data_IF_573392568661
#
_entry.id   IF_573392568661
#
_cell.length_a   1.000
_cell.length_b   1.000
_cell.length_c   1.000
_cell.angle_alpha   90.00
_cell.angle_beta   90.00
_cell.angle_gamma   90.00
#
_symmetry.space_group_name_H-M   'P 1'
#
loop_
_entity.id
_entity.type
_entity.pdbx_description
1 polymer ?
#
# COMPACT_ATOMS: atom_id res chain seq x y z
N UNK A 1 7.16 -2.65 2.89
CA UNK A 1 6.58 -2.48 4.32
C UNK A 1 5.28 -2.71 4.02
N UNK A 2 4.24 -1.36 3.41
CA UNK A 2 3.00 -2.06 2.96
C UNK A 2 2.40 -2.62 2.54
N UNK A 3 2.74 -3.56 1.44
CA UNK A 3 2.70 -4.47 0.81
C UNK A 3 2.59 -5.73 1.80
N UNK A 4 3.71 -5.95 2.30
CA UNK A 4 4.40 -7.09 3.19
C UNK A 4 2.99 -7.27 4.42
N UNK A 5 2.94 -6.22 5.07
CA UNK A 5 1.94 -6.10 6.18
C UNK A 5 0.54 -6.23 5.50
N UNK A 6 0.46 -5.82 4.30
CA UNK A 6 -1.11 -6.14 3.23
C UNK A 6 -1.00 -7.80 3.24
N UNK A 7 -0.20 -8.20 3.19
CA UNK A 7 0.07 -9.96 2.38
C UNK A 7 -0.36 -10.59 4.18
N UNK A 8 0.04 -10.09 5.32
CA UNK A 8 0.08 -10.75 6.30
C UNK A 8 -0.81 -10.23 7.68
N UNK A 9 -1.72 -9.43 6.52
CA UNK A 9 -3.35 -9.07 7.22
C UNK A 9 -2.98 -8.57 8.12
N UNK A 10 -2.07 -7.54 8.31
CA UNK A 10 -1.40 -6.61 9.59
C UNK A 10 -2.08 -5.52 9.17
N UNK A 11 -3.25 -4.61 9.64
CA UNK A 11 -4.02 -3.54 10.32
C UNK A 11 -2.85 -2.44 10.79
N UNK A 12 -2.72 -1.53 9.83
CA UNK A 12 -1.62 -0.41 9.43
C UNK A 12 -2.12 1.14 9.54
N UNK A 13 -0.99 2.36 10.06
CA UNK A 13 -1.06 3.21 9.79
C UNK A 13 -0.14 3.90 9.05
N UNK A 14 0.01 4.47 8.13
CA UNK A 14 1.13 4.48 7.09
C UNK A 14 1.27 6.27 7.46
N UNK A 15 2.96 6.70 7.65
CA UNK A 15 3.40 7.96 8.01
C UNK A 15 4.27 8.12 7.18
N UNK A 16 4.02 9.34 6.46
CA UNK A 16 5.45 9.76 5.33
C UNK A 16 6.19 11.02 5.60
N UNK A 17 7.66 11.09 6.12
CA UNK A 17 7.86 12.20 6.70
C UNK A 17 9.45 12.26 5.27
N UNK A 18 9.40 13.28 4.85
CA UNK A 18 10.46 13.54 3.90
C UNK A 18 10.93 14.90 4.27
N UNK A 19 12.27 15.06 3.78
CA UNK A 19 12.84 16.14 3.72
C UNK A 19 12.15 17.46 3.06
N UNK A 20 12.01 17.95 3.77
CA UNK A 20 11.40 19.63 2.91
C UNK A 20 11.29 19.82 1.74
N UNK A 21 13.04 20.20 1.38
CA UNK A 21 13.52 20.62 0.54
C UNK A 21 12.90 19.34 -1.11
N UNK A 22 13.19 17.98 -0.94
CA UNK A 22 12.41 16.95 -1.71
C UNK A 22 10.88 16.90 -1.52
N UNK A 23 9.86 16.79 -0.29
CA UNK A 23 8.88 17.48 -0.42
C UNK A 23 7.94 18.30 -1.28
N UNK A 24 9.03 19.12 -1.15
CA UNK A 24 8.53 20.98 -2.18
C UNK A 24 8.45 20.59 -3.38
N UNK A 25 9.69 19.92 -4.04
CA UNK A 25 10.02 19.68 -5.30
C UNK A 25 9.05 18.57 -5.53
N UNK A 26 8.97 17.65 -4.81
CA UNK A 26 7.68 16.49 -5.53
C UNK A 26 6.29 17.10 -5.73
N UNK A 27 5.93 18.08 -4.52
CA UNK A 27 4.32 18.86 -5.01
C UNK A 27 4.64 19.83 -6.19
N UNK A 28 5.62 20.73 -6.09
CA UNK A 28 6.27 21.49 -7.10
C UNK A 28 5.80 21.50 -8.70
N UNK A 29 6.66 20.05 -8.84
CA UNK A 29 6.23 19.36 -10.34
C UNK A 29 5.30 18.24 -10.22
N UNK A 30 4.48 18.12 -9.45
CA UNK A 30 3.57 17.07 -9.39
C UNK A 30 3.72 15.77 -10.09
N UNK A 31 4.51 15.15 -9.10
CA UNK A 31 5.20 13.87 -9.29
C UNK A 31 4.62 12.82 -8.60
N UNK A 32 3.77 12.97 -7.69
CA UNK A 32 2.87 11.61 -7.25
C UNK A 32 1.63 11.54 -8.18
N UNK A 33 1.60 11.09 -8.96
CA UNK A 33 0.45 10.50 -9.91
C UNK A 33 -0.90 9.78 -9.55
N UNK A 34 -0.29 9.34 -8.49
CA UNK A 34 -1.72 8.54 -8.03
C UNK A 34 -2.51 8.81 -6.70
N UNK A 35 -3.32 8.41 -6.54
CA UNK A 35 -4.56 9.07 -5.70
C UNK A 35 -3.82 8.45 -4.02
N UNK A 36 -2.91 7.54 -3.68
CA UNK A 36 -2.60 7.12 -2.61
C UNK A 36 -1.02 6.85 -2.82
N UNK A 37 -0.28 7.08 -1.62
CA UNK A 37 1.04 6.72 -1.73
C UNK A 37 1.80 5.10 -0.74
N UNK A 38 0.60 5.05 0.00
CA UNK A 38 0.85 3.22 0.57
C UNK A 38 0.41 2.50 -0.74
N UNK A 39 0.95 1.39 -0.99
CA UNK A 39 1.15 0.60 -1.45
C UNK A 39 -0.25 -0.66 -1.61
N UNK A 40 -0.68 -0.40 -0.29
CA UNK A 40 -1.95 -1.13 0.46
C UNK A 40 -3.13 -0.67 -0.08
N UNK A 41 -3.13 0.72 -0.34
CA UNK A 41 -4.12 1.69 -0.37
C UNK A 41 -4.56 1.50 -2.31
N UNK A 42 -3.60 1.86 -2.93
CA UNK A 42 -3.37 1.74 -4.07
C UNK A 42 -3.47 0.09 -4.49
N UNK A 43 -3.51 -0.92 -3.91
CA UNK A 43 -4.01 -2.31 -4.70
C UNK A 43 -5.60 -2.06 -3.86
N UNK A 44 -5.66 -2.02 -2.80
CA UNK A 44 -7.11 -1.90 -2.47
C UNK A 44 -8.33 -1.08 -3.18
N UNK A 45 -7.50 -0.03 -3.92
CA UNK A 45 -8.66 1.07 -4.67
C UNK A 45 -9.24 1.58 -3.53
N UNK A 46 -9.06 1.66 -2.29
CA UNK A 46 -9.47 2.72 -1.36
C UNK A 46 -8.89 3.03 0.21
N UNK A 47 -8.80 3.59 0.73
CA UNK A 47 -8.41 4.18 1.78
C UNK A 47 -8.64 3.37 2.65
N UNK A 48 -7.70 2.09 3.22
CA UNK A 48 -8.15 0.84 3.95
C UNK A 48 -6.75 1.37 5.19
N UNK A 49 -5.92 1.88 4.94
CA UNK A 49 -4.80 2.42 5.77
C UNK A 49 -5.23 3.58 5.99
N UNK A 50 -5.10 4.40 6.96
CA UNK A 50 -4.60 6.17 6.95
C UNK A 50 -3.72 5.92 6.69
N UNK A 51 -3.54 7.01 6.17
CA UNK A 51 -1.75 7.96 5.51
C UNK A 51 -2.33 9.30 5.96
N UNK A 52 -0.81 9.67 6.41
CA UNK A 52 -0.47 11.16 6.85
C UNK A 52 0.74 11.70 6.23
N UNK A 53 0.64 12.69 5.86
CA UNK A 53 2.00 13.29 5.13
C UNK A 53 2.35 14.17 6.07
N UNK A 54 3.79 14.12 6.14
CA UNK A 54 4.34 15.81 6.63
C UNK A 54 3.83 15.83 7.92
N UNK A 55 3.63 17.25 7.71
CA UNK A 55 2.92 18.55 9.25
C UNK A 55 1.57 17.35 9.16
N UNK A 56 0.81 16.17 8.60
CA UNK A 56 -0.08 15.74 9.54
C UNK A 56 0.19 14.73 10.30
N UNK A 57 1.86 13.85 9.96
CA UNK A 57 2.43 12.70 10.37
C UNK A 57 2.78 13.07 12.14
N UNK A 58 1.72 13.41 12.82
CA UNK A 58 1.85 14.14 14.13
C UNK A 58 2.02 12.43 15.17
N UNK A 59 2.45 12.20 16.15
CA UNK A 59 2.07 11.29 17.11
C UNK A 59 0.79 11.35 17.65
N UNK A 60 -0.12 12.30 17.76
CA UNK A 60 -1.42 12.11 18.33
C UNK A 60 -2.34 11.57 17.53
N UNK A 61 -1.90 12.13 15.95
CA UNK A 61 -2.80 11.93 14.87
C UNK A 61 -2.44 10.32 14.56
N UNK A 62 -1.42 9.91 14.60
CA UNK A 62 -0.47 8.46 14.27
C UNK A 62 -1.60 7.31 15.80
N UNK A 63 -1.63 7.78 16.31
CA UNK A 63 -1.89 7.01 18.01
C UNK A 63 -3.59 6.71 18.14
N UNK A 64 -4.19 8.01 17.69
CA UNK A 64 -5.16 8.20 17.73
C UNK A 64 -6.28 7.15 16.37
N UNK A 65 -5.10 7.33 15.26
CA UNK A 65 -5.72 6.11 14.28
C UNK A 65 -5.43 4.84 14.23
N UNK A 66 -4.46 4.72 15.18
CA UNK A 66 -4.19 3.40 15.61
C UNK A 66 -5.04 2.71 16.77
N UNK A 67 -5.42 3.72 17.66
CA UNK A 67 -6.14 3.50 18.70
C UNK A 67 -7.62 3.02 18.12
N UNK A 68 -8.25 3.84 17.20
CA UNK A 68 -9.33 3.76 16.58
C UNK A 68 -9.63 2.43 15.88
N UNK A 69 -9.03 1.97 15.33
CA UNK A 69 -8.41 0.96 14.94
C UNK A 69 -8.24 -0.56 15.81
N UNK A 70 -7.96 -0.23 16.74
CA UNK A 70 -7.68 -1.74 17.76
C UNK A 70 -9.32 -1.58 18.68
N UNK A 71 -9.67 -0.88 18.73
CA UNK A 71 -10.96 -0.62 19.35
C UNK A 71 -11.87 -1.00 19.14
N UNK A 72 -11.96 -1.14 17.62
CA UNK A 72 -13.11 -1.72 17.15
C UNK A 72 -12.99 -2.79 16.34
N UNK A 73 -13.48 -3.88 16.78
CA UNK A 73 -13.40 -5.16 15.99
C UNK A 73 -13.94 -5.69 14.24
N UNK A 74 -15.31 -4.40 14.44
CA UNK A 74 -15.40 -4.88 13.11
C UNK A 74 -14.82 -4.01 12.53
N UNK A 75 -13.69 -2.76 12.26
CA UNK A 75 -13.09 -2.08 11.39
C UNK A 75 -11.99 -3.36 11.02
N UNK A 76 -11.75 -3.61 12.25
CA UNK A 76 -10.65 -5.06 11.98
C UNK A 76 -10.92 -5.98 10.90
N UNK A 77 -12.16 -6.21 11.44
CA UNK A 77 -12.59 -7.26 10.38
C UNK A 77 -12.63 -6.92 9.07
N UNK A 78 -13.35 -5.60 8.91
CA UNK A 78 -12.87 -5.18 7.43
C UNK A 78 -11.81 -5.38 6.45
N UNK A 79 -10.97 -4.69 7.67
CA UNK A 79 -9.27 -4.30 6.86
C UNK A 79 -9.24 -5.46 6.51
N UNK A 80 -8.86 -6.65 7.33
CA UNK A 80 -8.38 -8.04 7.30
C UNK A 80 -9.79 -8.78 6.08
N UNK A 81 -10.69 -8.25 6.07
CA UNK A 81 -11.45 -9.00 4.56
C UNK A 81 -11.01 -8.32 3.25
N UNK A 82 -10.57 -6.81 2.68
CA UNK A 82 -10.26 -6.35 1.97
C UNK A 82 -8.37 -7.09 1.55
N UNK A 83 -7.73 -7.01 2.75
CA UNK A 83 -6.20 -7.38 2.63
C UNK A 83 -6.00 -8.99 1.90
N UNK A 84 -7.38 -9.43 2.62
CA UNK A 84 -7.40 -10.83 1.81
C UNK A 84 -7.67 -11.24 0.33
N UNK A 85 -8.69 -10.46 0.10
CA UNK A 85 -9.33 -9.99 -1.45
C UNK A 85 -8.14 -9.59 -2.11
N UNK A 86 -7.34 -8.46 -1.81
CA UNK A 86 -6.20 -7.61 -2.37
C UNK A 86 -5.20 -9.37 -2.36
N UNK A 87 -4.46 -9.49 -1.55
CA UNK A 87 -4.01 -10.71 -0.99
C UNK A 87 -3.86 -12.38 -2.29
N UNK A 88 -5.54 -12.51 -2.46
CA UNK A 88 -5.90 -13.70 -3.88
C UNK A 88 -5.92 -12.92 -4.88
N UNK A 89 -6.09 -11.16 -5.20
CA UNK A 89 -5.96 -11.20 -6.69
C UNK A 89 -4.30 -10.77 -6.92
N UNK A 90 -3.10 -11.25 -6.07
CA UNK A 90 -1.88 -11.11 -5.97
C UNK A 90 -1.55 -12.29 -6.54
N UNK A 91 -1.82 -13.49 -6.08
CA UNK A 91 -1.79 -14.73 -5.87
C UNK A 91 -1.84 -15.58 -7.56
N UNK A 92 -1.11 -15.10 -8.44
CA UNK A 92 -1.22 -14.87 -10.12
C UNK A 92 -0.09 -16.15 -10.30
N UNK A 93 0.60 -16.91 -9.78
CA UNK A 93 1.94 -17.97 -9.32
C UNK A 93 2.91 -16.97 -10.47
N UNK A 94 3.33 -15.89 -10.46
CA UNK A 94 4.03 -15.01 -11.22
C UNK A 94 5.64 -15.84 -11.55
N UNK A 95 5.90 -16.72 -11.12
CA UNK A 95 6.87 -17.66 -11.26
C UNK A 95 6.78 -18.12 -12.73
N UNK A 96 5.88 -19.09 -12.94
CA UNK A 96 5.53 -19.73 -13.96
C UNK A 96 4.62 -18.68 -15.21
N UNK A 97 4.43 -17.44 -14.94
CA UNK A 97 4.00 -16.87 -15.50
C UNK A 97 5.32 -15.85 -16.13
N UNK A 98 6.04 -15.48 -15.29
CA UNK A 98 7.63 -14.99 -15.63
C UNK A 98 8.27 -15.77 -16.71
N UNK A 99 8.50 -17.16 -16.10
CA UNK A 99 9.57 -18.15 -17.12
C UNK A 99 8.47 -18.28 -18.64
N UNK A 100 7.18 -18.32 -18.88
CA UNK A 100 6.71 -18.21 -19.62
C UNK A 100 6.62 -16.90 -20.95
N UNK A 101 6.72 -15.86 -19.89
CA UNK A 101 7.42 -14.70 -20.91
C UNK A 101 8.79 -14.27 -20.89
N UNK A 102 9.79 -15.20 -20.83
CA UNK A 102 10.96 -15.38 -21.12
C UNK A 102 10.94 -16.77 -22.42
N UNK A 103 10.04 -17.61 -22.13
CA UNK A 103 10.09 -18.67 -22.72
C UNK A 103 9.56 -18.51 -24.19
N UNK A 104 8.66 -17.44 -24.45
CA UNK A 104 7.93 -16.88 -25.82
C UNK A 104 8.88 -16.12 -26.44
N UNK A 105 9.47 -15.21 -25.82
CA UNK A 105 10.33 -14.33 -26.29
C UNK A 105 11.90 -15.11 -26.65
N UNK A 106 12.46 -16.29 -26.60
CA UNK A 106 13.10 -17.01 -26.72
C UNK A 106 12.96 -17.59 -28.56
N UNK A 107 11.71 -18.40 -28.25
CA UNK A 107 11.03 -18.83 -29.05
C UNK A 107 10.95 -17.72 -30.57
N UNK A 108 10.60 -16.62 -30.29
CA UNK A 108 10.30 -15.54 -31.87
C UNK A 108 11.26 -15.05 -32.19
N UNK A 109 12.75 -15.30 -31.55
CA UNK A 109 14.20 -14.68 -31.82
C UNK A 109 14.62 -16.03 -32.64
N UNK A 110 14.35 -17.32 -32.66
CA UNK A 110 14.84 -18.51 -33.14
C UNK A 110 14.13 -18.86 -34.25
#
# INVERSE_FOLDING_TARGET
ATLEALLLKRPMVVAYRLNPLTYWIVKAFNLVKTPYIAMSNLLSGEKVAPEYIQDEATPEALSRALLDMLSSPDKMDYIQSVYNRVHRQLRLDSSAKAADAVLRLLLERT
#
